data_IF_226031478358
#
_entry.id   IF_226031478358
#
_cell.length_a   1.000
_cell.length_b   1.000
_cell.length_c   1.000
_cell.angle_alpha   90.00
_cell.angle_beta   90.00
_cell.angle_gamma   90.00
#
_symmetry.space_group_name_H-M   'P 1'
#
loop_
_entity.id
_entity.type
_entity.pdbx_description
1 polymer ?
#
# COMPACT_ATOMS: atom_id res chain seq x y z
N UNK A 1 20.63 -16.38 12.04
CA UNK A 1 20.95 -16.41 10.65
C UNK A 1 19.75 -15.41 9.81
N UNK A 2 19.75 -14.14 10.10
CA UNK A 2 18.60 -13.18 9.61
C UNK A 2 18.40 -13.28 8.33
N UNK A 3 16.92 -13.44 7.91
CA UNK A 3 16.44 -14.32 6.44
C UNK A 3 16.87 -12.98 5.58
N UNK A 4 16.58 -13.26 4.32
CA UNK A 4 16.99 -12.38 3.26
C UNK A 4 16.00 -11.35 3.32
N UNK A 5 14.57 -11.56 3.81
CA UNK A 5 13.73 -10.38 4.00
C UNK A 5 13.91 -9.61 4.94
N UNK A 6 14.81 -10.02 6.20
CA UNK A 6 14.68 -9.45 7.46
C UNK A 6 16.49 -7.87 6.79
N UNK A 7 17.13 -9.14 5.87
CA UNK A 7 18.04 -8.28 5.12
C UNK A 7 17.91 -6.87 4.33
N UNK A 8 16.55 -7.17 3.25
CA UNK A 8 15.90 -6.42 2.32
C UNK A 8 15.12 -5.23 3.03
N UNK A 9 14.74 -5.54 4.17
CA UNK A 9 13.97 -4.59 4.66
C UNK A 9 14.82 -3.73 6.21
N UNK A 10 15.85 -4.18 6.19
CA UNK A 10 17.29 -3.47 6.50
C UNK A 10 17.32 -2.11 6.18
N UNK A 11 17.82 -2.06 4.66
CA UNK A 11 17.15 -1.21 3.66
C UNK A 11 16.33 0.01 4.04
N UNK A 12 15.28 -1.11 3.96
CA UNK A 12 13.86 -0.28 3.98
C UNK A 12 14.44 1.06 5.01
N UNK A 13 14.42 0.61 6.46
CA UNK A 13 14.42 1.21 7.41
C UNK A 13 15.88 2.58 7.32
N UNK A 14 16.83 2.02 6.76
CA UNK A 14 18.12 3.05 6.12
C UNK A 14 17.57 4.36 5.01
N UNK A 15 16.88 3.72 4.12
CA UNK A 15 16.36 4.69 3.06
C UNK A 15 15.29 5.22 3.63
N UNK A 16 14.43 5.34 4.64
CA UNK A 16 13.50 5.98 5.32
C UNK A 16 14.40 7.02 6.18
N UNK A 17 15.43 6.65 7.19
CA UNK A 17 16.19 7.44 7.42
C UNK A 17 16.88 8.58 6.76
N UNK A 18 17.12 8.30 5.72
CA UNK A 18 17.35 9.79 4.32
C UNK A 18 16.64 10.39 4.45
N UNK A 19 14.89 10.41 4.76
CA UNK A 19 14.04 10.84 3.76
C UNK A 19 13.16 11.96 4.88
N UNK A 20 12.94 12.83 4.82
CA UNK A 20 11.59 13.79 5.45
C UNK A 20 10.51 13.62 5.13
N UNK A 21 10.09 12.46 5.67
CA UNK A 21 8.77 12.25 5.70
C UNK A 21 8.44 11.62 7.25
N UNK A 22 6.67 11.44 7.48
CA UNK A 22 6.02 11.45 8.81
C UNK A 22 5.98 10.10 8.58
N UNK A 23 5.37 9.44 7.58
CA UNK A 23 5.24 8.06 8.13
C UNK A 23 6.41 7.12 7.78
N UNK A 24 5.73 6.25 8.38
CA UNK A 24 6.65 4.67 7.59
C UNK A 24 7.36 4.98 9.12
N UNK A 25 7.47 5.36 10.43
CA UNK A 25 7.58 5.12 11.74
C UNK A 25 6.58 4.98 12.76
N UNK A 26 7.06 4.08 13.80
CA UNK A 26 7.64 3.25 13.82
C UNK A 26 7.79 2.28 12.62
N UNK A 27 8.96 1.51 12.17
CA UNK A 27 8.89 0.28 11.29
C UNK A 27 8.93 -1.04 12.06
N UNK A 28 8.07 -1.92 11.81
CA UNK A 28 8.42 -3.42 11.90
C UNK A 28 8.66 -3.86 10.46
N UNK A 29 9.51 -4.78 10.49
CA UNK A 29 9.06 -5.65 9.57
C UNK A 29 9.36 -7.22 9.98
N UNK A 30 8.85 -8.21 8.76
CA UNK A 30 8.50 -9.52 9.15
C UNK A 30 8.66 -10.34 8.12
N UNK A 31 8.89 -11.84 7.87
CA UNK A 31 8.91 -12.18 6.87
C UNK A 31 7.80 -13.14 6.52
N UNK A 32 7.00 -13.47 7.12
CA UNK A 32 5.63 -13.85 7.17
C UNK A 32 4.74 -13.03 8.16
N UNK A 33 3.53 -12.97 8.04
CA UNK A 33 2.88 -13.06 9.07
C UNK A 33 0.98 -13.36 8.64
N UNK A 34 0.40 -13.23 9.67
CA UNK A 34 -1.69 -14.04 9.08
C UNK A 34 -1.68 -12.45 8.03
N UNK A 35 -1.64 -11.15 8.86
CA UNK A 35 -1.81 -9.84 8.23
C UNK A 35 -0.97 -8.72 8.89
N UNK A 36 -0.66 -7.88 8.29
CA UNK A 36 -0.14 -6.88 8.00
C UNK A 36 -1.19 -5.83 8.37
N UNK A 37 -2.17 -6.02 8.54
CA UNK A 37 -3.07 -4.47 8.78
C UNK A 37 -3.56 -5.65 10.01
N UNK A 38 -3.25 -6.69 10.44
CA UNK A 38 -3.79 -6.84 12.05
C UNK A 38 -2.75 -6.67 13.22
N UNK A 39 -1.76 -6.24 12.56
CA UNK A 39 -0.41 -6.12 13.45
C UNK A 39 -0.61 -4.53 13.71
N UNK A 40 -1.15 -4.09 12.57
CA UNK A 40 -1.29 -2.10 12.76
C UNK A 40 -2.14 -2.49 13.74
N UNK A 41 -3.52 -2.68 13.53
CA UNK A 41 -4.56 -2.44 14.14
C UNK A 41 -4.30 -2.64 15.53
N UNK A 42 -3.78 -3.59 16.21
CA UNK A 42 -3.35 -3.96 17.53
C UNK A 42 -2.23 -2.73 17.86
N UNK A 43 -1.36 -2.35 16.83
CA UNK A 43 -0.78 -1.02 17.61
C UNK A 43 -1.54 -0.41 17.68
N UNK A 44 -2.80 0.51 16.99
CA UNK A 44 -3.79 1.45 16.86
C UNK A 44 -4.66 1.61 18.13
N UNK A 45 -4.82 0.20 18.53
CA UNK A 45 -5.87 0.16 19.55
C UNK A 45 -4.87 0.36 20.77
N UNK A 46 -3.62 0.12 21.15
CA UNK A 46 -2.82 0.11 21.96
C UNK A 46 -2.10 1.60 21.99
N UNK A 47 -2.99 2.54 21.03
CA UNK A 47 -2.59 4.11 21.20
C UNK A 47 -1.54 4.58 20.77
N UNK A 48 -1.03 3.45 19.97
CA UNK A 48 0.27 3.95 18.75
C UNK A 48 -0.20 4.88 17.78
N UNK A 49 1.31 6.03 17.81
CA UNK A 49 0.99 6.96 16.85
C UNK A 49 0.59 7.25 15.06
N UNK A 50 0.14 7.45 14.73
CA UNK A 50 0.49 8.40 13.21
C UNK A 50 1.69 8.07 12.76
N UNK A 51 1.71 6.83 11.91
CA UNK A 51 3.03 6.55 10.90
C UNK A 51 3.63 4.79 10.93
N UNK A 52 3.14 4.64 12.08
CA UNK A 52 3.37 3.07 12.60
C UNK A 52 2.99 2.23 11.27
N UNK A 53 4.42 1.39 10.81
CA UNK A 53 4.50 0.86 9.77
C UNK A 53 4.68 -0.88 9.68
N UNK A 54 3.82 -1.16 9.53
CA UNK A 54 4.29 -2.89 8.84
C UNK A 54 4.78 -3.34 7.73
N UNK A 55 5.87 -4.02 7.38
CA UNK A 55 6.16 -4.50 6.40
C UNK A 55 5.96 -6.15 6.11
N UNK A 56 5.92 -7.04 5.45
CA UNK A 56 5.71 -8.52 5.40
C UNK A 56 6.10 -9.01 4.02
N UNK A 57 7.38 -10.09 3.84
CA UNK A 57 7.77 -10.79 2.52
C UNK A 57 6.42 -11.83 2.22
N UNK A 58 5.73 -12.26 3.19
CA UNK A 58 4.15 -12.78 3.00
C UNK A 58 3.01 -12.76 4.04
N UNK A 59 2.01 -13.16 3.36
CA UNK A 59 1.46 -13.12 5.06
C UNK A 59 0.49 -14.59 4.35
N UNK A 60 0.00 -15.01 5.20
CA UNK A 60 -0.57 -16.23 5.21
C UNK A 60 -2.14 -16.11 5.14
N UNK A 61 -2.63 -15.15 5.63
CA UNK A 61 -4.60 -15.02 5.72
C UNK A 61 -4.59 -13.07 5.32
N UNK A 62 -3.70 -13.08 3.75
CA UNK A 62 -3.93 -11.77 3.19
C UNK A 62 -5.45 -11.74 3.00
N UNK A 63 -5.75 -10.63 2.91
CA UNK A 63 -7.18 -10.39 2.92
C UNK A 63 -7.24 -8.56 1.65
N UNK A 64 -8.34 -8.72 1.10
CA UNK A 64 -8.98 -7.70 -0.04
C UNK A 64 -10.32 -7.48 0.32
N UNK A 65 -11.21 -6.39 -0.28
CA UNK A 65 -12.21 -5.88 0.25
C UNK A 65 -13.11 -6.94 0.05
N UNK A 66 -14.20 -6.87 1.16
CA UNK A 66 -15.71 -7.73 0.44
C UNK A 66 -15.44 -9.61 1.23
N UNK A 67 -14.29 -9.67 1.83
CA UNK A 67 -13.47 -10.97 2.56
C UNK A 67 -13.40 -11.71 1.43
N UNK A 68 -12.77 -10.70 0.32
CA UNK A 68 -11.93 -11.89 -0.73
C UNK A 68 -10.08 -11.64 -0.04
N UNK A 69 -9.72 -13.05 -0.39
CA UNK A 69 -8.53 -13.43 -0.25
C UNK A 69 -7.32 -12.54 -1.63
N UNK A 70 -6.54 -11.76 -0.71
CA UNK A 70 -5.10 -11.16 -1.38
C UNK A 70 -4.12 -12.54 -1.70
N UNK A 71 -3.57 -12.88 -3.22
CA UNK A 71 -2.72 -13.73 -3.00
C UNK A 71 -1.47 -13.35 -2.58
N UNK A 72 -0.78 -13.58 -1.19
CA UNK A 72 0.37 -13.36 -0.47
C UNK A 72 1.00 -14.46 -0.42
N UNK A 73 1.38 -15.70 -0.96
CA UNK A 73 1.72 -16.57 -0.90
C UNK A 73 3.52 -17.01 -1.36
N UNK A 74 3.59 -15.75 -2.04
CA UNK A 74 4.89 -15.50 -3.16
C UNK A 74 5.53 -14.74 -1.72
N UNK A 75 7.16 -14.91 -1.88
CA UNK A 75 7.61 -14.15 -1.66
C UNK A 75 8.43 -12.31 -2.67
N UNK A 76 7.64 -12.67 -3.69
CA UNK A 76 7.69 -11.45 -4.43
C UNK A 76 6.89 -10.42 -4.47
N UNK A 77 5.68 -10.21 -3.37
CA UNK A 77 4.80 -9.31 -3.09
C UNK A 77 5.67 -8.60 -2.06
N UNK A 78 5.26 -6.72 -2.06
CA UNK A 78 4.89 -5.74 -0.65
C UNK A 78 3.97 -5.85 -0.46
N UNK A 79 3.77 -6.45 0.85
CA UNK A 79 2.46 -6.12 1.43
C UNK A 79 2.94 -5.19 2.89
N UNK A 80 2.60 -4.23 2.72
CA UNK A 80 2.65 -2.99 3.62
C UNK A 80 1.12 -2.84 4.38
N UNK A 81 1.15 -2.18 5.68
CA UNK A 81 -0.01 -1.38 6.27
C UNK A 81 0.65 -0.20 7.06
N UNK A 82 -0.18 0.48 6.56
CA UNK A 82 0.41 2.43 7.52
C UNK A 82 -0.62 2.89 8.12
N UNK A 83 -0.61 3.08 9.58
CA UNK A 83 -1.16 3.77 10.47
C UNK A 83 -1.86 4.91 10.68
N UNK A 84 -3.01 5.54 9.71
CA UNK A 84 -2.88 6.86 9.90
C UNK A 84 -4.21 7.16 10.42
N UNK A 85 -3.82 8.38 11.19
CA UNK A 85 -5.53 9.44 11.84
C UNK A 85 -5.31 11.01 11.38
N UNK A 86 -6.47 10.85 10.64
CA UNK A 86 -6.65 12.06 9.80
C UNK A 86 -7.43 12.80 10.45
N UNK A 87 -8.12 12.61 11.44
CA UNK A 87 -9.22 13.65 12.28
C UNK A 87 -10.88 13.31 10.70
N UNK A 88 -10.71 12.98 10.16
CA UNK A 88 -11.82 13.26 9.11
C UNK A 88 -12.79 12.47 9.05
N UNK A 89 -14.14 13.36 8.36
CA UNK A 89 -15.60 13.48 8.71
C UNK A 89 -15.47 11.52 7.88
N UNK A 90 -16.22 11.13 8.63
CA UNK A 90 -16.57 9.30 8.39
C UNK A 90 -16.72 9.09 7.00
N UNK A 91 -17.99 10.54 6.58
CA UNK A 91 -18.45 10.23 4.63
C UNK A 91 -17.58 10.28 4.19
N UNK A 92 -16.06 10.67 4.42
CA UNK A 92 -14.69 11.17 3.93
C UNK A 92 -13.59 9.37 3.41
N UNK A 93 -14.21 8.81 4.36
CA UNK A 93 -13.66 7.01 4.55
C UNK A 93 -12.81 6.42 3.37
N UNK A 94 -14.03 6.82 2.43
CA UNK A 94 -13.68 6.25 0.72
C UNK A 94 -12.52 6.77 0.11
N UNK A 95 -11.82 8.00 0.58
CA UNK A 95 -10.88 8.90 0.06
C UNK A 95 -9.61 8.53 0.34
N UNK A 96 -9.67 7.51 1.81
CA UNK A 96 -8.31 6.99 1.45
C UNK A 96 -7.93 5.90 0.91
N UNK A 97 -8.73 5.36 0.29
CA UNK A 97 -8.44 4.28 -0.79
C UNK A 97 -7.84 4.69 -2.16
N UNK A 98 -8.53 6.17 -2.38
CA UNK A 98 -8.32 6.89 -3.40
C UNK A 98 -6.53 7.34 -2.91
N UNK A 99 -6.38 7.77 -2.16
CA UNK A 99 -4.97 8.20 -1.40
C UNK A 99 -4.07 7.14 -1.43
N UNK A 100 -4.30 5.89 -0.87
CA UNK A 100 -3.53 4.72 -1.13
C UNK A 100 -3.25 4.05 -2.66
N UNK A 101 -4.22 4.37 -3.30
CA UNK A 101 -3.82 4.05 -5.36
C UNK A 101 -3.29 5.21 -5.55
N UNK A 102 -3.39 6.81 -5.09
CA UNK A 102 -2.69 7.87 -5.90
C UNK A 102 -1.26 7.64 -5.65
N UNK A 103 -0.97 7.00 -4.47
CA UNK A 103 0.45 7.40 -3.69
C UNK A 103 1.70 6.16 -4.66
N UNK A 104 0.56 4.90 -4.51
CA UNK A 104 1.30 3.89 -5.49
C UNK A 104 1.06 4.03 -7.10
N UNK A 105 0.40 4.36 -7.68
CA UNK A 105 0.30 5.14 -9.12
C UNK A 105 1.49 6.00 -9.28
N UNK A 106 1.80 7.35 -8.14
CA UNK A 106 2.95 8.02 -8.63
C UNK A 106 4.06 7.54 -8.21
N UNK A 107 4.32 6.46 -7.00
CA UNK A 107 5.25 5.79 -6.61
C UNK A 107 6.50 4.90 -8.50
N UNK A 108 5.02 4.02 -8.71
CA UNK A 108 5.49 3.28 -9.46
C UNK A 108 5.77 3.77 -10.94
N UNK A 109 4.91 5.04 -11.18
CA UNK A 109 5.31 6.32 -12.31
C UNK A 109 6.37 6.68 -12.14
N UNK A 110 6.68 7.20 -11.08
CA UNK A 110 8.25 7.95 -10.73
C UNK A 110 9.45 6.87 -10.95
N UNK A 111 9.46 5.24 -10.80
CA UNK A 111 10.13 4.52 -11.09
C UNK A 111 10.47 4.61 -12.69
N UNK A 112 9.25 4.97 -13.58
CA UNK A 112 9.70 4.34 -14.85
C UNK A 112 8.80 3.42 -15.44
N UNK A 113 7.73 2.91 -14.55
CA UNK A 113 6.69 2.12 -14.66
C UNK A 113 5.40 3.17 -16.03
N UNK A 114 4.81 2.86 -17.33
CA UNK A 114 4.35 2.90 -18.23
C UNK A 114 3.08 2.39 -17.98
N UNK A 115 1.98 3.02 -18.69
CA UNK A 115 0.69 2.47 -18.94
C UNK A 115 -0.11 2.12 -17.77
N UNK A 116 -0.43 2.79 -16.62
CA UNK A 116 -0.41 3.00 -14.96
C UNK A 116 -2.02 3.40 -15.57
N UNK A 117 -3.40 3.01 -14.51
CA UNK A 117 -4.26 3.37 -14.30
C UNK A 117 -4.77 3.11 -13.06
N UNK A 118 -5.62 4.20 -12.50
CA UNK A 118 -6.04 3.49 -11.33
C UNK A 118 -7.96 3.00 -11.51
N UNK A 119 -8.08 1.88 -10.88
CA UNK A 119 -9.37 1.42 -11.12
C UNK A 119 -10.11 1.94 -9.69
N UNK A 120 -11.36 2.41 -9.81
CA UNK A 120 -12.57 1.93 -8.64
C UNK A 120 -12.53 0.56 -8.02
N UNK A 121 -12.48 0.72 -6.69
CA UNK A 121 -12.87 1.50 -5.72
C UNK A 121 -11.35 1.85 -4.93
N UNK A 122 -10.17 0.92 -5.55
CA UNK A 122 -8.80 0.76 -4.60
C UNK A 122 -8.16 0.33 -5.26
N UNK A 123 -8.09 -0.03 -6.44
CA UNK A 123 -6.49 -0.62 -7.35
C UNK A 123 -5.98 0.06 -8.52
N UNK A 124 -4.58 -1.16 -8.36
CA UNK A 124 -3.95 0.06 -9.82
C UNK A 124 -3.15 -0.79 -10.09
N UNK A 125 -3.56 -0.38 -11.69
CA UNK A 125 -3.60 -1.48 -12.81
C UNK A 125 -2.07 -0.82 -13.56
N UNK A 126 -1.79 -1.73 -14.61
CA UNK A 126 -0.67 -1.57 -15.50
C UNK A 126 -1.43 -2.20 -16.70
N UNK A 127 -2.03 -1.41 -17.98
CA UNK A 127 -2.36 -2.49 -19.33
C UNK A 127 -3.61 -3.19 -18.79
N UNK A 128 -4.21 -2.60 -17.63
CA UNK A 128 -5.76 -3.28 -17.62
C UNK A 128 -4.94 -4.73 -16.43
N UNK A 129 -4.23 -4.99 -16.39
CA UNK A 129 -4.00 -5.56 -14.95
C UNK A 129 -3.63 -5.26 -13.74
N UNK A 130 -4.14 -6.24 -12.94
CA UNK A 130 -3.92 -5.63 -11.42
C UNK A 130 -2.41 -5.64 -11.27
N UNK A 131 -1.28 -4.80 -10.46
CA UNK A 131 -0.44 -4.55 -9.88
C UNK A 131 -0.41 -4.13 -8.29
N UNK A 132 -1.55 -4.08 -7.89
CA UNK A 132 -1.92 -3.25 -6.69
C UNK A 132 -2.89 -3.38 -5.89
N UNK A 133 -3.09 -3.42 -4.85
CA UNK A 133 -4.68 -3.07 -3.88
C UNK A 133 -4.69 -2.39 -3.02
N UNK A 134 -5.79 -1.31 -2.52
CA UNK A 134 -5.39 -0.74 -1.34
C UNK A 134 -6.66 -1.23 -0.48
N UNK A 135 -6.79 -1.58 1.12
CA UNK A 135 -7.68 -2.15 1.99
C UNK A 135 -7.68 -1.15 2.66
N UNK A 136 -8.70 -0.56 3.41
CA UNK A 136 -8.54 0.29 4.41
C UNK A 136 -9.77 0.33 5.45
N UNK A 137 -9.27 0.15 6.47
CA UNK A 137 -9.75 -0.54 7.43
C UNK A 137 -10.06 0.57 9.00
N UNK A 138 -11.34 1.88 8.29
CA UNK A 138 -11.10 2.57 9.51
C UNK A 138 -11.78 2.20 11.07
N UNK A 139 -11.42 3.14 12.36
CA UNK A 139 -12.59 3.13 13.09
C UNK A 139 -12.91 4.37 13.44
N UNK A 140 -14.23 4.28 13.71
CA UNK A 140 -14.63 5.37 13.50
C UNK A 140 -15.33 5.26 15.25
N UNK A 141 -15.35 7.19 15.41
CA UNK A 141 -15.90 7.63 16.74
C UNK A 141 -16.65 8.70 16.74
N UNK A 142 -17.65 9.25 17.02
CA UNK A 142 -17.90 10.61 17.38
C UNK A 142 -18.47 11.28 15.76
N UNK A 143 -18.64 10.12 14.46
CA UNK A 143 -19.04 10.70 13.46
C UNK A 143 -17.72 10.99 12.80
N UNK A 144 -16.28 10.70 13.10
CA UNK A 144 -15.11 10.84 12.36
C UNK A 144 -14.48 9.70 12.20
N UNK A 145 -13.30 9.72 11.68
CA UNK A 145 -12.34 9.00 11.88
C UNK A 145 -10.99 8.71 12.85
N UNK A 146 -11.40 8.21 13.96
CA UNK A 146 -10.42 8.15 14.92
C UNK A 146 -9.09 7.56 15.01
N UNK A 147 -8.75 6.46 13.69
CA UNK A 147 -8.08 6.08 12.79
C UNK A 147 -8.60 5.15 11.66
N UNK A 148 -7.27 4.95 10.68
CA UNK A 148 -7.65 3.66 9.39
C UNK A 148 -6.53 3.40 9.26
N UNK A 149 -6.49 2.20 9.36
CA UNK A 149 -5.29 1.19 9.08
C UNK A 149 -5.76 1.00 7.44
N UNK A 150 -4.40 1.85 6.71
CA UNK A 150 -4.56 1.20 4.98
C UNK A 150 -3.16 0.35 4.80
N UNK A 151 -3.93 -0.89 4.07
CA UNK A 151 -2.98 -2.06 3.56
C UNK A 151 -2.74 -1.91 2.35
N UNK A 152 -1.24 -1.96 1.95
CA UNK A 152 -1.36 -1.68 0.54
C UNK A 152 -0.42 -3.08 0.31
N UNK A 153 -1.21 -3.70 -0.84
CA UNK A 153 -0.44 -4.63 -1.58
C UNK A 153 -0.03 -4.39 -3.03
N UNK A 154 1.64 -4.27 -2.93
CA UNK A 154 2.13 -4.28 -4.40
C UNK A 154 2.64 -5.68 -5.12
N UNK A 155 2.39 -5.91 -5.98
CA UNK A 155 3.02 -7.36 -6.66
C UNK A 155 4.29 -6.91 -7.80
N UNK A 156 5.33 -7.01 -6.88
CA UNK A 156 6.95 -6.47 -7.18
C UNK A 156 7.45 -7.40 -8.20
N UNK A 157 8.06 -8.55 -7.09
CA UNK A 157 8.86 -9.76 -7.80
C UNK A 157 8.05 -10.85 -8.35
N UNK A 158 6.75 -11.01 -8.17
CA UNK A 158 5.96 -12.43 -8.84
C UNK A 158 6.50 -12.65 -9.96
N UNK A 159 5.97 -13.79 -10.72
CA UNK A 159 5.83 -14.41 -12.37
C UNK A 159 4.66 -14.97 -11.90
N UNK A 160 4.77 -15.51 -13.66
CA UNK A 160 3.32 -15.84 -13.95
C UNK A 160 2.93 -17.37 -13.28
N UNK A 161 3.81 -17.95 -12.46
CA UNK A 161 4.14 -19.29 -11.75
C UNK A 161 3.70 -19.18 -10.46
N UNK A 162 3.80 -17.64 -10.07
CA UNK A 162 2.99 -17.07 -8.82
C UNK A 162 1.31 -17.60 -8.61
N UNK A 163 1.17 -17.26 -9.80
CA UNK A 163 -0.37 -16.87 -9.36
C UNK A 163 -0.92 -18.08 -10.00
N UNK A 164 -2.47 -18.57 -9.80
CA UNK A 164 -3.64 -19.43 -10.22
C UNK A 164 -3.90 -18.94 -11.49
N UNK A 165 -4.90 -19.80 -12.02
CA UNK A 165 -5.07 -19.67 -13.47
C UNK A 165 -5.89 -18.25 -14.06
N UNK A 166 -6.60 -18.27 -12.76
CA UNK A 166 -7.56 -17.11 -12.89
C UNK A 166 -7.05 -15.74 -12.44
N UNK A 167 -6.38 -15.72 -11.53
CA UNK A 167 -5.40 -14.67 -10.95
C UNK A 167 -4.35 -13.93 -12.34
N UNK A 168 -3.44 -15.20 -13.14
CA UNK A 168 -2.63 -14.90 -13.95
C UNK A 168 -3.05 -13.78 -15.28
N UNK A 169 -3.85 -14.19 -15.50
CA UNK A 169 -5.01 -13.17 -16.58
C UNK A 169 -5.30 -12.10 -16.18
N UNK A 170 -5.18 -11.71 -14.60
CA UNK A 170 -6.36 -10.48 -14.58
C UNK A 170 -4.81 -9.70 -13.88
N UNK A 171 -3.98 -10.34 -13.07
CA UNK A 171 -2.82 -9.47 -12.65
C UNK A 171 -1.19 -9.81 -13.08
N UNK A 172 -0.65 -8.24 -13.00
CA UNK A 172 0.73 -7.95 -13.36
C UNK A 172 1.67 -7.67 -11.81
N UNK A 173 2.86 -7.67 -12.63
CA UNK A 173 4.03 -7.21 -11.05
C UNK A 173 5.08 -6.37 -11.71
N UNK A 174 5.38 -5.88 -10.84
CA UNK A 174 6.84 -4.66 -11.52
C UNK A 174 7.74 -5.29 -12.58
N UNK A 175 8.53 -6.63 -11.94
CA UNK A 175 9.21 -7.46 -12.41
C UNK A 175 8.67 -7.85 -14.10
N UNK A 176 7.33 -8.14 -14.36
CA UNK A 176 6.83 -8.51 -15.30
C UNK A 176 6.26 -7.49 -16.67
N UNK A 177 6.35 -6.28 -15.54
CA UNK A 177 6.44 -5.13 -16.73
C UNK A 177 7.79 -4.61 -16.81
N UNK A 178 8.64 -5.21 -16.28
CA UNK A 178 9.95 -4.93 -16.93
C UNK A 178 10.58 -3.82 -16.14
N UNK A 179 10.25 -3.30 -15.04
CA UNK A 179 11.06 -3.06 -13.96
C UNK A 179 11.01 -3.40 -12.87
N UNK A 180 12.30 -4.00 -12.32
CA UNK A 180 13.41 -4.43 -11.57
C UNK A 180 13.72 -3.60 -10.38
N UNK A 181 13.05 -3.57 -9.39
CA UNK A 181 13.36 -3.06 -8.31
C UNK A 181 13.37 -3.95 -6.90
N UNK A 182 14.24 -3.96 -6.02
CA UNK A 182 13.73 -4.64 -4.76
C UNK A 182 12.61 -3.54 -3.49
N UNK A 183 11.81 -4.76 -3.56
CA UNK A 183 10.84 -4.72 -2.45
C UNK A 183 11.05 -3.70 -1.72
N UNK A 184 12.40 -3.73 -0.87
CA UNK A 184 12.20 -2.05 0.06
C UNK A 184 12.49 -1.04 -0.71
N UNK A 185 12.98 -0.55 -1.70
CA UNK A 185 13.15 0.50 -2.49
C UNK A 185 11.69 0.64 -3.32
N UNK A 186 10.73 -0.25 -3.45
CA UNK A 186 9.33 0.26 -3.86
C UNK A 186 8.48 0.42 -2.74
N UNK A 187 8.17 -0.22 -1.72
CA UNK A 187 8.41 0.62 -0.43
C UNK A 187 8.46 1.75 0.17
N UNK A 188 9.77 2.06 0.05
CA UNK A 188 10.16 3.95 0.33
C UNK A 188 9.09 4.39 -0.43
N UNK A 189 9.48 4.19 -1.89
CA UNK A 189 8.54 5.48 -3.00
C UNK A 189 7.11 5.45 -2.42
N UNK A 190 6.49 4.69 -2.02
CA UNK A 190 5.19 4.20 -1.80
C UNK A 190 4.72 5.16 -0.69
N UNK A 191 5.99 4.96 0.60
CA UNK A 191 5.53 5.83 1.59
C UNK A 191 5.78 7.13 1.65
N UNK A 192 6.90 7.70 0.53
CA UNK A 192 7.26 8.80 0.68
C UNK A 192 6.41 9.51 -0.54
N UNK A 193 5.25 8.83 -1.91
CA UNK A 193 4.31 9.49 -2.38
C UNK A 193 2.90 9.60 -1.39
N UNK A 194 3.06 8.45 -0.34
CA UNK A 194 2.11 8.12 0.60
C UNK A 194 2.19 9.69 1.76
N UNK A 195 2.94 9.80 1.96
CA UNK A 195 3.27 10.78 2.90
C UNK A 195 2.86 12.11 2.50
N UNK A 196 3.37 12.43 1.25
CA UNK A 196 3.31 13.47 0.57
C UNK A 196 1.55 14.07 0.39
N UNK A 197 1.25 13.12 -0.42
CA UNK A 197 -0.29 13.20 -1.09
C UNK A 197 -1.36 13.60 0.48
N UNK A 198 -0.27 12.61 1.56
CA UNK A 198 -1.54 12.40 3.05
C UNK A 198 -1.31 13.63 3.70
N UNK A 199 0.13 14.75 3.84
CA UNK A 199 0.08 15.48 3.81
C UNK A 199 -0.29 17.23 3.74
N UNK A 200 -0.62 16.98 1.97
CA UNK A 200 -1.20 17.95 1.14
C UNK A 200 -2.38 17.76 1.77
N UNK A 201 -3.47 16.29 1.61
CA UNK A 201 -5.07 16.52 1.80
C UNK A 201 -5.16 17.12 3.47
N UNK A 202 -4.54 17.19 4.24
CA UNK A 202 -4.80 17.63 5.70
C UNK A 202 -4.10 18.99 5.61
N UNK A 203 -3.84 19.65 4.83
CA UNK A 203 -3.54 20.93 4.64
C UNK A 203 -4.84 21.45 3.71
N UNK A 204 -5.42 20.65 3.01
CA UNK A 204 -6.97 21.11 1.78
C UNK A 204 -6.59 20.83 0.45
N UNK A 205 -5.66 19.91 0.31
CA UNK A 205 -5.28 19.41 -1.08
C UNK A 205 -5.99 18.50 -1.92
N UNK A 206 -7.39 17.83 -1.04
CA UNK A 206 -7.80 16.94 -1.88
C UNK A 206 -8.27 16.89 -2.72
N UNK A 207 -8.62 18.49 -3.04
CA UNK A 207 -9.53 18.76 -4.50
C UNK A 207 -8.78 17.89 -5.39
N UNK A 208 -7.04 18.53 -5.57
CA UNK A 208 -6.26 18.32 -5.97
C UNK A 208 -5.73 16.51 -6.40
N UNK A 209 -5.42 15.94 -5.21
CA UNK A 209 -5.88 14.47 -5.63
C UNK A 209 -7.22 13.89 -6.12
N UNK A 210 -8.20 14.40 -5.63
CA UNK A 210 -9.20 13.55 -6.58
C UNK A 210 -9.38 14.20 -8.10
N UNK A 211 -8.95 15.36 -8.27
CA UNK A 211 -8.76 15.53 -9.26
C UNK A 211 -7.63 14.98 -11.00
N UNK A 212 -6.93 14.53 -9.68
CA UNK A 212 -6.06 13.30 -10.38
C UNK A 212 -6.03 12.33 -10.79
N UNK A 213 -6.65 11.99 -9.74
CA UNK A 213 -7.36 10.34 -9.69
C UNK A 213 -8.79 10.13 -10.61
N UNK A 214 -9.69 11.20 -10.98
CA UNK A 214 -10.95 11.21 -11.83
C UNK A 214 -10.14 11.94 -13.18
N UNK A 215 -9.09 12.28 -13.42
CA UNK A 215 -8.29 11.88 -14.68
C UNK A 215 -7.64 10.26 -14.92
N UNK A 216 -7.52 9.40 -14.26
CA UNK A 216 -6.63 8.73 -14.13
C UNK A 216 -7.49 7.18 -13.76
N UNK A 217 -8.77 7.30 -13.50
CA UNK A 217 -9.65 6.06 -13.20
C UNK A 217 -10.22 5.57 -14.15
N UNK A 218 -10.02 4.30 -14.10
CA UNK A 218 -10.95 3.63 -15.31
C UNK A 218 -11.98 3.14 -14.59
N UNK A 219 -13.47 2.78 -14.81
CA UNK A 219 -14.69 2.19 -13.93
C UNK A 219 -15.08 1.21 -14.81
N UNK A 220 -15.42 0.16 -14.11
CA UNK A 220 -15.91 -1.31 -14.62
C UNK A 220 -16.79 -1.06 -15.90
#
# INVERSE_FOLDING_TARGET
MDSLACTEFKELQEQLDRMRIALGRPLLCFDEVTSTNDIVKERAEAGGSEGWTVVAGRQTAGRGRCGRKWQSDSSGGLYMSVLLQPDWPVDESGRLAILGGVAVYCALESLGLQGLSLKWPNDVLVRGRKISGILVEPRIGGGRIEFAVMGIGVNVGQTGADWNEETRSLATSCSLEGLKHARAFVASKVLEQLDYHYSQTKRGGAASMMKFWDERVVRP
#
